data_IF_152957764358
#
_entry.id   IF_152957764358
#
_cell.length_a   1.000
_cell.length_b   1.000
_cell.length_c   1.000
_cell.angle_alpha   90.00
_cell.angle_beta   90.00
_cell.angle_gamma   90.00
#
_symmetry.space_group_name_H-M   'P 1'
#
loop_
_entity.id
_entity.type
_entity.pdbx_description
1 polymer ?
#
# COMPACT_ATOMS: atom_id res chain seq x y z
N UNK A 1 10.74 -14.27 -35.71
CA UNK A 1 11.37 -13.26 -34.50
C UNK A 1 11.21 -13.75 -32.96
N UNK A 2 12.05 -13.91 -32.27
CA UNK A 2 11.71 -15.01 -31.04
C UNK A 2 11.21 -13.54 -29.71
N UNK A 3 10.29 -14.03 -29.25
CA UNK A 3 9.17 -13.28 -28.06
C UNK A 3 10.13 -11.77 -27.84
N UNK A 4 10.91 -12.48 -27.16
CA UNK A 4 12.27 -11.73 -26.06
C UNK A 4 12.55 -10.67 -27.20
N UNK A 5 12.70 -10.58 -28.58
CA UNK A 5 13.17 -9.11 -29.16
C UNK A 5 11.42 -8.29 -29.35
N UNK A 6 10.49 -8.66 -29.40
CA UNK A 6 9.35 -7.71 -29.49
C UNK A 6 8.88 -7.19 -28.29
N UNK A 7 9.26 -8.53 -27.28
CA UNK A 7 9.01 -7.23 -25.72
C UNK A 7 10.19 -6.85 -25.56
N UNK A 8 11.18 -7.13 -25.63
CA UNK A 8 12.49 -5.87 -25.63
C UNK A 8 11.96 -4.29 -26.79
N UNK A 9 11.78 -4.63 -27.84
CA UNK A 9 11.02 -3.91 -28.72
C UNK A 9 10.32 -2.89 -28.07
N UNK A 10 9.01 -3.71 -27.90
CA UNK A 10 7.53 -2.75 -26.73
C UNK A 10 8.17 -2.17 -25.61
N UNK A 11 9.18 -2.49 -24.57
CA UNK A 11 9.80 -2.41 -23.87
C UNK A 11 10.73 -0.47 -23.87
N UNK A 12 11.62 -0.91 -25.48
CA UNK A 12 11.92 0.44 -25.36
C UNK A 12 11.09 1.56 -26.55
N UNK A 13 9.85 1.26 -27.39
CA UNK A 13 9.16 2.02 -27.42
C UNK A 13 8.15 2.38 -26.43
N UNK A 14 7.82 1.65 -25.35
CA UNK A 14 6.73 2.62 -24.57
C UNK A 14 7.94 3.20 -23.24
N UNK A 15 9.29 3.08 -22.74
CA UNK A 15 10.36 4.06 -22.56
C UNK A 15 10.23 5.13 -22.96
N UNK A 16 9.68 5.22 -24.23
CA UNK A 16 10.11 6.42 -24.99
C UNK A 16 8.94 7.63 -25.22
N UNK A 17 7.58 7.16 -24.26
CA UNK A 17 6.59 7.78 -24.28
C UNK A 17 6.47 8.61 -23.19
N UNK A 18 6.29 10.12 -23.54
CA UNK A 18 5.79 11.01 -22.31
C UNK A 18 4.91 10.42 -21.42
N UNK A 19 4.85 10.70 -20.43
CA UNK A 19 3.47 10.45 -19.22
C UNK A 19 2.74 11.51 -19.72
N UNK A 20 1.55 10.53 -19.81
CA UNK A 20 0.67 11.03 -20.13
C UNK A 20 -0.15 12.15 -19.38
N UNK A 21 -0.78 13.20 -19.95
CA UNK A 21 -1.64 13.94 -18.74
C UNK A 21 -3.09 13.65 -18.28
N UNK A 22 -3.53 12.30 -18.81
CA UNK A 22 -4.74 11.92 -18.82
C UNK A 22 -5.06 10.72 -17.79
N UNK A 23 -4.01 10.56 -16.54
CA UNK A 23 -3.53 9.11 -16.03
C UNK A 23 -4.43 9.56 -14.64
N UNK A 24 -5.33 8.84 -14.23
CA UNK A 24 -6.40 8.52 -13.14
C UNK A 24 -5.80 8.07 -12.41
N UNK A 25 -5.79 8.13 -10.75
CA UNK A 25 -5.87 7.09 -9.67
C UNK A 25 -7.36 7.17 -9.06
N UNK A 26 -7.52 5.80 -8.95
CA UNK A 26 -9.46 5.40 -8.46
C UNK A 26 -9.05 4.90 -6.69
N UNK A 27 -9.57 5.36 -5.87
CA UNK A 27 -9.30 4.97 -4.57
C UNK A 27 -11.20 5.39 -4.08
N UNK A 28 -11.35 4.52 -3.01
CA UNK A 28 -12.56 5.15 -1.82
C UNK A 28 -12.16 6.28 -1.37
N UNK A 29 -13.62 6.88 -0.48
CA UNK A 29 -13.69 8.14 0.07
C UNK A 29 -12.56 7.75 1.51
N UNK A 30 -11.58 8.42 1.27
CA UNK A 30 -10.70 8.63 2.46
C UNK A 30 -10.94 9.06 4.04
N UNK A 31 -11.64 9.59 4.48
CA UNK A 31 -12.56 9.96 5.80
C UNK A 31 -13.39 8.80 5.78
N UNK A 32 -14.81 8.72 4.69
CA UNK A 32 -16.04 7.86 5.62
C UNK A 32 -15.77 6.89 5.19
N UNK A 33 -15.01 5.88 4.02
CA UNK A 33 -15.23 4.92 3.33
C UNK A 33 -14.03 3.74 3.78
N UNK A 34 -12.97 4.41 3.59
CA UNK A 34 -11.58 3.59 3.41
C UNK A 34 -11.34 3.01 4.69
N UNK A 35 -11.08 1.39 4.74
CA UNK A 35 -10.79 0.80 5.29
C UNK A 35 -8.91 0.75 5.78
N UNK A 36 -8.02 0.33 6.51
CA UNK A 36 -7.04 0.13 7.18
C UNK A 36 -6.15 0.18 6.40
N UNK A 37 -6.44 -1.39 5.66
CA UNK A 37 -5.24 -1.79 4.49
C UNK A 37 -5.56 -1.27 3.23
N UNK A 38 -6.59 -1.19 2.81
CA UNK A 38 -7.24 -0.43 1.52
C UNK A 38 -6.41 0.93 1.97
N UNK A 39 -6.23 2.18 2.85
CA UNK A 39 -5.21 3.28 3.18
C UNK A 39 -4.42 3.01 2.62
N UNK A 40 -3.90 1.99 3.95
CA UNK A 40 -1.87 1.58 3.41
C UNK A 40 -1.57 1.66 2.03
N UNK A 41 -2.42 0.53 1.09
CA UNK A 41 -1.95 0.75 -0.62
C UNK A 41 -2.59 1.54 -0.91
N UNK A 42 -3.23 2.31 -1.19
CA UNK A 42 -3.88 3.82 -1.48
C UNK A 42 -2.09 4.79 -0.93
N UNK A 43 -2.38 5.23 -0.02
CA UNK A 43 -1.02 5.69 0.59
C UNK A 43 0.39 5.37 -0.63
N UNK A 44 0.56 4.21 -0.34
CA UNK A 44 2.26 3.43 -0.64
C UNK A 44 1.66 3.46 -2.10
N UNK A 45 1.00 3.50 -3.13
CA UNK A 45 0.93 4.38 -4.59
C UNK A 45 1.13 5.19 -4.85
N UNK A 46 0.25 6.22 -3.74
CA UNK A 46 0.10 8.02 -4.20
C UNK A 46 1.83 8.50 -3.74
N UNK A 47 2.45 8.15 -2.62
CA UNK A 47 4.30 7.86 -2.19
C UNK A 47 4.75 7.14 -3.57
N UNK A 48 4.75 6.19 -3.90
CA UNK A 48 5.48 5.83 -5.38
C UNK A 48 5.35 6.83 -6.30
N UNK A 49 4.12 7.20 -6.69
CA UNK A 49 3.58 8.18 -7.86
C UNK A 49 4.86 9.58 -7.25
N UNK A 50 4.48 10.36 -6.38
CA UNK A 50 4.69 11.66 -5.55
C UNK A 50 6.48 11.32 -5.88
N UNK A 51 7.25 10.16 -5.56
CA UNK A 51 8.48 9.62 -5.34
C UNK A 51 9.17 9.94 -6.92
N UNK A 52 8.42 9.35 -7.80
CA UNK A 52 8.40 9.72 -9.19
C UNK A 52 8.34 10.91 -10.14
N UNK A 53 7.59 11.86 -9.38
CA UNK A 53 7.48 13.21 -9.51
C UNK A 53 6.59 13.12 -11.21
N UNK A 54 5.41 11.81 -10.53
CA UNK A 54 4.10 11.94 -11.68
C UNK A 54 2.94 12.15 -11.28
N UNK A 55 2.56 13.37 -12.53
CA UNK A 55 1.42 13.55 -11.96
C UNK A 55 0.01 12.83 -12.16
N UNK A 56 -1.48 13.12 -11.47
CA UNK A 56 -2.09 12.16 -11.82
C UNK A 56 -3.16 12.78 -10.97
N UNK A 57 -4.43 12.41 -11.44
CA UNK A 57 -6.14 12.60 -11.14
C UNK A 57 -6.44 12.14 -10.52
N UNK A 58 -6.87 12.36 -8.61
CA UNK A 58 -7.16 11.31 -7.59
C UNK A 58 -8.55 11.35 -8.15
N UNK A 59 -9.57 10.15 -8.20
CA UNK A 59 -10.55 9.81 -8.09
C UNK A 59 -11.09 8.86 -7.21
N UNK A 60 -11.78 10.00 -6.17
CA UNK A 60 -12.79 9.58 -5.12
C UNK A 60 -13.46 8.90 -5.80
N UNK A 61 -13.74 7.33 -5.69
CA UNK A 61 -15.11 6.60 -6.20
C UNK A 61 -15.94 5.81 -4.83
N UNK A 62 -16.97 5.94 -4.77
CA UNK A 62 -17.55 4.95 -3.49
C UNK A 62 -17.59 3.14 -4.23
N UNK A 63 -17.61 3.08 -5.14
CA UNK A 63 -17.81 2.04 -5.90
C UNK A 63 -16.29 1.88 -6.68
N UNK A 64 -15.04 2.35 -6.05
CA UNK A 64 -13.69 1.91 -6.64
C UNK A 64 -13.34 0.35 -6.71
N UNK A 65 -13.73 -0.28 -5.63
CA UNK A 65 -13.53 -2.16 -5.53
C UNK A 65 -14.23 -2.94 -6.65
N UNK A 66 -15.21 -2.46 -6.94
CA UNK A 66 -16.22 -3.06 -7.66
C UNK A 66 -15.69 -2.37 -9.48
N UNK A 67 -14.84 -1.25 -9.54
CA UNK A 67 -14.45 -0.75 -10.53
C UNK A 67 -13.02 -1.04 -10.71
N UNK A 68 -12.39 -2.08 -9.98
CA UNK A 68 -11.12 -2.31 -9.87
C UNK A 68 -11.03 -3.71 -10.95
N UNK A 69 -10.33 -3.33 -11.58
CA UNK A 69 -9.72 -5.19 -12.33
C UNK A 69 -9.70 -6.36 -10.99
N UNK A 70 -9.17 -6.11 -10.46
CA UNK A 70 -8.74 -6.96 -9.14
C UNK A 70 -9.77 -7.22 -7.97
N UNK A 71 -10.86 -5.98 -8.05
CA UNK A 71 -11.49 -5.75 -6.86
C UNK A 71 -11.05 -5.31 -5.09
N UNK A 72 -9.92 -4.65 -5.60
CA UNK A 72 -9.18 -4.54 -4.94
C UNK A 72 -8.67 -2.59 -5.78
N UNK A 73 -8.29 -2.20 -3.97
CA UNK A 73 -7.87 -0.49 -4.25
C UNK A 73 -6.67 0.12 -4.20
N UNK A 74 -5.67 0.87 -4.41
CA UNK A 74 -5.89 1.78 -5.51
C UNK A 74 -6.01 1.32 -7.06
N UNK A 75 -6.87 1.87 -7.41
CA UNK A 75 -5.97 0.80 -9.66
C UNK A 75 -6.04 2.29 -9.70
N UNK A 76 -5.10 2.15 -11.12
CA UNK A 76 -4.63 3.09 -11.92
C UNK A 76 -5.37 2.82 -13.41
N UNK A 77 -5.55 4.62 -13.86
CA UNK A 77 -6.04 4.31 -15.40
C UNK A 77 -5.18 4.86 -16.59
N UNK A 78 -3.98 4.28 -17.10
CA UNK A 78 -3.90 5.12 -18.28
C UNK A 78 -3.85 5.16 -19.42
N UNK A 79 -4.76 5.81 -20.27
CA UNK A 79 -5.07 5.67 -21.63
C UNK A 79 -6.05 4.47 -21.30
N UNK A 80 -5.95 3.69 -22.30
CA UNK A 80 -7.19 2.18 -21.78
C UNK A 80 -6.90 1.03 -20.99
N UNK A 81 -6.13 1.39 -20.33
CA UNK A 81 -5.23 -0.02 -19.47
C UNK A 81 -5.74 0.90 -18.11
N UNK A 82 -5.81 -0.93 -17.19
CA UNK A 82 -6.25 -0.31 -16.06
C UNK A 82 -5.52 -1.17 -15.17
N UNK A 83 -4.74 -1.13 -14.39
CA UNK A 83 -3.41 -1.58 -13.34
C UNK A 83 -4.03 -1.73 -11.71
N UNK A 84 -4.28 -2.78 -10.69
CA UNK A 84 -4.51 -2.42 -9.68
C UNK A 84 -3.49 -2.96 -9.15
N UNK A 85 -3.50 -2.47 -7.25
CA UNK A 85 -2.73 -2.59 -6.22
C UNK A 85 -1.20 -2.35 -6.87
N UNK A 86 0.01 -2.51 -5.98
CA UNK A 86 1.17 -1.59 -5.65
C UNK A 86 1.45 -2.37 -6.92
N UNK A 87 1.81 -3.73 -6.35
CA UNK A 87 2.95 -4.26 -7.23
C UNK A 87 2.67 -4.24 -8.79
N UNK A 88 1.76 -4.40 -9.35
CA UNK A 88 1.23 -4.29 -10.81
C UNK A 88 1.31 -3.02 -11.21
N UNK A 89 1.41 -1.94 -10.51
CA UNK A 89 1.37 -0.63 -10.96
C UNK A 89 2.90 -0.07 -10.77
N UNK A 90 3.29 -0.33 -9.93
CA UNK A 90 5.13 -0.33 -10.01
C UNK A 90 5.49 -1.41 -10.57
N UNK A 91 5.19 -2.46 -11.42
CA UNK A 91 5.57 -3.61 -12.14
C UNK A 91 5.78 -2.91 -14.09
N UNK A 92 4.41 -1.95 -13.95
CA UNK A 92 3.91 -1.09 -15.35
C UNK A 92 4.84 -0.15 -15.44
N UNK A 93 4.98 0.74 -14.42
CA UNK A 93 5.39 1.75 -14.55
C UNK A 93 7.32 1.38 -14.86
N UNK A 94 7.81 0.63 -14.19
CA UNK A 94 8.88 0.31 -14.02
C UNK A 94 9.56 -0.30 -15.93
N UNK A 95 8.32 -0.91 -16.49
CA UNK A 95 8.79 -1.22 -17.90
C UNK A 95 8.66 0.34 -18.96
N UNK A 96 8.35 0.91 -18.31
CA UNK A 96 8.03 2.42 -18.97
C UNK A 96 9.32 3.66 -18.34
N UNK A 97 9.74 2.88 -17.42
CA UNK A 97 11.24 3.74 -17.51
C UNK A 97 11.11 4.65 -16.22
N UNK A 98 10.12 4.64 -15.39
CA UNK A 98 10.29 5.40 -14.28
C UNK A 98 10.18 4.30 -13.30
N UNK A 99 10.93 4.30 -12.72
CA UNK A 99 11.77 3.28 -12.26
C UNK A 99 12.30 3.79 -10.75
N UNK A 100 12.39 3.85 -9.46
CA UNK A 100 13.05 3.95 -8.22
C UNK A 100 14.47 3.54 -8.13
N UNK A 101 14.25 2.10 -8.82
CA UNK A 101 15.25 0.96 -8.38
C UNK A 101 16.25 0.96 -9.37
N UNK A 102 16.34 1.73 -10.90
CA UNK A 102 17.45 1.52 -11.34
C UNK A 102 18.55 1.56 -11.51
N UNK A 103 19.03 2.06 -10.38
CA UNK A 103 20.44 2.25 -9.88
C UNK A 103 20.86 1.71 -9.28
N UNK A 104 19.52 0.21 -8.42
CA UNK A 104 20.43 -0.28 -7.33
C UNK A 104 21.25 -1.21 -8.26
N UNK A 105 21.84 -2.45 -7.93
CA UNK A 105 22.81 -3.37 -8.20
C UNK A 105 22.17 -4.98 -7.80
N UNK A 106 21.88 -5.49 -8.13
CA UNK A 106 21.30 -6.56 -8.43
C UNK A 106 20.92 -7.60 -6.51
N UNK A 107 21.89 -7.75 -6.09
CA UNK A 107 22.13 -7.47 -4.64
C UNK A 107 21.27 -6.84 -3.97
N UNK A 108 21.10 -5.45 -3.82
CA UNK A 108 20.44 -4.45 -3.67
C UNK A 108 18.69 -4.81 -4.13
N UNK A 109 18.26 -5.11 -5.36
CA UNK A 109 16.91 -5.49 -5.99
C UNK A 109 16.61 -6.62 -5.55
N UNK A 110 17.29 -7.58 -5.12
CA UNK A 110 17.11 -9.05 -4.35
C UNK A 110 16.48 -8.61 -2.82
N UNK A 111 17.37 -7.73 -1.94
CA UNK A 111 17.16 -7.11 -0.87
C UNK A 111 15.96 -6.37 -0.81
N UNK A 112 15.29 -5.49 -1.95
CA UNK A 112 14.44 -4.90 -1.75
C UNK A 112 12.97 -5.77 -2.08
N UNK A 113 13.43 -6.78 -2.45
CA UNK A 113 12.06 -7.97 -3.10
C UNK A 113 11.73 -8.73 -1.78
N UNK A 114 12.69 -8.89 -1.06
CA UNK A 114 12.74 -9.37 0.45
C UNK A 114 11.91 -8.60 1.86
N UNK A 115 12.35 -7.46 1.61
CA UNK A 115 11.28 -6.63 2.43
C UNK A 115 9.97 -6.33 1.99
N UNK A 116 9.77 -5.94 0.90
CA UNK A 116 8.79 -5.91 0.15
C UNK A 116 7.49 -6.90 0.49
N UNK A 117 8.08 -8.08 0.27
CA UNK A 117 7.47 -9.64 0.59
C UNK A 117 7.09 -9.69 1.97
N UNK A 118 8.36 -9.34 2.37
CA UNK A 118 7.91 -9.11 4.35
C UNK A 118 6.80 -8.27 4.70
N UNK A 119 6.55 -6.75 4.10
CA UNK A 119 6.12 -6.07 4.51
C UNK A 119 4.38 -6.22 4.08
N UNK A 120 4.24 -6.97 2.98
CA UNK A 120 2.98 -7.61 2.47
C UNK A 120 2.66 -9.38 2.88
N UNK A 121 3.43 -9.96 3.41
CA UNK A 121 2.97 -10.67 4.58
C UNK A 121 3.08 -10.79 6.13
N UNK A 122 3.46 -9.70 6.41
CA UNK A 122 3.23 -8.89 7.76
C UNK A 122 2.34 -8.00 7.75
N UNK A 123 2.49 -6.87 7.36
CA UNK A 123 2.26 -5.52 8.10
C UNK A 123 0.47 -5.42 7.27
N UNK A 124 0.34 -5.93 5.76
CA UNK A 124 -0.62 -5.67 5.21
C UNK A 124 -1.51 -6.76 5.84
N UNK A 125 -1.06 -8.22 6.17
CA UNK A 125 -1.89 -9.68 6.63
C UNK A 125 -2.32 -8.64 8.02
N UNK A 126 -1.55 -8.07 8.71
CA UNK A 126 -1.63 -7.42 10.27
C UNK A 126 -2.96 -6.36 9.93
N UNK A 127 -2.95 -5.45 9.30
CA UNK A 127 -4.09 -4.87 9.09
C UNK A 127 -5.34 -5.46 8.93
N UNK A 128 -5.52 -6.65 7.65
CA UNK A 128 -6.32 -7.41 7.48
C UNK A 128 -7.08 -7.88 9.09
N UNK A 129 -5.84 -8.06 9.65
CA UNK A 129 -6.70 -9.25 10.78
C UNK A 129 -7.10 -8.07 11.84
N UNK A 130 -6.56 -6.95 12.34
CA UNK A 130 -7.22 -6.31 13.24
C UNK A 130 -8.42 -5.27 12.50
N UNK A 131 -8.50 -5.04 11.26
CA UNK A 131 -9.67 -4.62 10.55
C UNK A 131 -10.54 -5.86 10.29
N UNK A 132 -10.66 -6.50 10.39
CA UNK A 132 -11.47 -7.61 9.76
C UNK A 132 -12.01 -8.49 10.78
N UNK A 133 -10.97 -9.52 11.69
CA UNK A 133 -11.11 -10.34 12.64
C UNK A 133 -11.59 -9.88 14.03
N UNK A 134 -10.36 -8.55 14.22
CA UNK A 134 -10.82 -8.10 15.65
C UNK A 134 -12.71 -7.49 15.76
N UNK A 135 -12.85 -8.46 17.01
CA UNK A 135 -14.45 -8.01 16.62
C UNK A 135 -15.00 -6.95 17.20
N UNK A 136 -14.35 -6.03 18.22
CA UNK A 136 -14.28 -4.48 18.44
C UNK A 136 -14.11 -4.01 17.53
N UNK A 137 -13.10 -3.97 17.00
CA UNK A 137 -12.29 -2.77 15.73
C UNK A 137 -13.45 -3.09 14.84
N UNK A 138 -13.87 -4.30 14.22
CA UNK A 138 -14.67 -4.43 13.32
C UNK A 138 -16.06 -3.70 12.68
N UNK A 139 -16.79 -4.44 14.47
CA UNK A 139 -17.71 -3.79 14.63
C UNK A 139 -17.93 -2.20 14.57
N UNK A 140 -16.93 -1.45 15.55
CA UNK A 140 -17.43 -0.08 15.96
C UNK A 140 -16.45 0.36 14.91
N UNK A 141 -15.59 0.15 13.88
CA UNK A 141 -14.90 0.80 12.99
C UNK A 141 -14.95 0.69 11.52
N UNK A 142 -14.50 -1.24 11.38
CA UNK A 142 -14.57 -1.46 9.71
C UNK A 142 -16.02 -1.38 9.17
N UNK A 143 -16.67 -2.20 9.71
CA UNK A 143 -17.97 -2.29 9.02
C UNK A 143 -18.88 -1.12 8.99
N UNK A 144 -18.99 0.17 9.91
CA UNK A 144 -19.67 1.18 9.67
C UNK A 144 -18.82 1.75 7.90
N UNK A 145 -17.36 1.77 8.28
CA UNK A 145 -16.96 2.88 7.07
C UNK A 145 -17.45 2.25 6.00
N UNK A 146 -17.31 0.53 5.85
CA UNK A 146 -16.99 0.01 4.66
C UNK A 146 -18.45 -0.15 4.31
N UNK A 147 -19.47 -0.34 5.15
CA UNK A 147 -20.95 -0.40 5.05
C UNK A 147 -21.55 0.76 4.46
N UNK A 148 -20.71 2.47 4.83
CA UNK A 148 -21.50 3.92 4.90
C UNK A 148 -22.36 4.41 3.37
N UNK A 149 -21.60 3.73 2.52
CA UNK A 149 -21.86 4.13 0.88
C UNK A 149 -23.34 3.52 0.43
N UNK A 150 -23.50 2.29 0.96
CA UNK A 150 -24.54 1.33 0.91
C UNK A 150 -25.44 1.35 1.35
N UNK A 151 -26.85 1.38 0.57
CA UNK A 151 -27.96 1.50 1.11
C UNK A 151 -28.38 -0.07 1.47
N UNK A 152 -29.42 -0.35 2.53
CA UNK A 152 -29.98 -1.14 2.78
C UNK A 152 -31.10 -2.03 1.73
N UNK A 153 -30.13 -3.55 1.75
CA UNK A 153 -29.65 -4.10 3.08
C UNK A 153 -27.57 -4.11 2.64
N UNK A 154 -27.68 -3.63 1.87
CA UNK A 154 -25.80 -4.12 0.81
C UNK A 154 -24.65 -3.61 1.82
N UNK A 155 -25.69 -2.74 3.02
CA UNK A 155 -24.29 -1.86 4.01
C UNK A 155 -24.53 -2.91 4.81
N UNK A 156 -25.14 -4.08 4.81
CA UNK A 156 -24.85 -5.17 5.71
C UNK A 156 -24.59 -6.56 5.37
N UNK A 157 -24.74 -6.55 4.01
CA UNK A 157 -24.43 -8.33 3.50
C UNK A 157 -22.99 -8.00 2.37
N UNK A 158 -22.63 -6.52 2.09
CA UNK A 158 -21.19 -6.17 1.35
C UNK A 158 -20.09 -6.41 3.10
N UNK A 159 -20.29 -6.09 3.92
CA UNK A 159 -18.66 -6.09 4.87
C UNK A 159 -18.95 -7.52 5.22
N UNK A 160 -20.03 -8.24 5.42
CA UNK A 160 -19.81 -9.78 5.72
C UNK A 160 -19.34 -10.49 4.39
N UNK A 161 -19.36 -10.35 3.44
CA UNK A 161 -19.15 -10.80 1.85
C UNK A 161 -17.68 -10.76 2.30
N UNK A 162 -17.31 -9.66 2.87
CA UNK A 162 -15.67 -9.00 2.51
C UNK A 162 -15.21 -10.00 3.61
N UNK A 163 -15.43 -9.70 4.46
CA UNK A 163 -15.02 -10.26 6.29
C UNK A 163 -14.89 -11.52 5.90
N UNK A 164 -15.71 -12.58 4.79
CA UNK A 164 -15.56 -14.04 4.67
C UNK A 164 -14.53 -14.37 3.96
N UNK A 165 -14.18 -13.26 2.74
CA UNK A 165 -12.48 -13.25 1.94
C UNK A 165 -11.27 -12.90 2.54
N UNK A 166 -11.83 -11.70 3.71
CA UNK A 166 -10.20 -11.57 4.39
C UNK A 166 -10.00 -13.06 5.29
N UNK A 167 -10.98 -13.51 5.62
CA UNK A 167 -10.71 -14.56 6.86
C UNK A 167 -10.24 -15.72 5.84
N UNK A 168 -10.31 -15.99 4.50
CA UNK A 168 -10.08 -16.92 3.53
C UNK A 168 -8.62 -17.13 3.34
N UNK A 169 -8.57 -15.53 2.97
CA UNK A 169 -7.00 -15.12 2.63
C UNK A 169 -6.20 -15.50 4.11
N UNK A 170 -6.83 -14.92 5.06
CA UNK A 170 -6.11 -14.86 6.41
C UNK A 170 -5.72 -16.71 7.00
N UNK A 171 -6.45 -17.47 6.45
CA UNK A 171 -6.12 -18.72 6.89
C UNK A 171 -5.29 -19.64 5.84
N UNK A 172 -5.54 -19.29 4.76
CA UNK A 172 -4.60 -19.73 3.51
C UNK A 172 -3.07 -19.07 3.66
N UNK A 173 -2.93 -17.88 4.40
CA UNK A 173 -1.44 -17.57 4.62
C UNK A 173 -0.77 -18.08 6.30
N UNK A 174 -1.64 -18.57 7.07
CA UNK A 174 -2.05 -19.28 8.74
C UNK A 174 -1.70 -18.17 9.55
N UNK A 175 -2.47 -17.18 9.36
CA UNK A 175 -3.37 -15.93 10.12
C UNK A 175 -4.32 -16.21 10.54
N UNK A 176 -4.83 -17.43 10.69
CA UNK A 176 -6.53 -17.92 11.38
C UNK A 176 -6.50 -17.68 13.11
N UNK A 177 -5.47 -18.66 13.15
CA UNK A 177 -5.65 -18.93 14.46
C UNK A 177 -4.60 -18.04 15.31
N UNK A 178 -3.90 -17.23 14.99
CA UNK A 178 -3.61 -16.33 16.06
C UNK A 178 -3.73 -15.46 16.66
N UNK A 179 -3.55 -14.84 17.89
CA UNK A 179 -4.05 -14.14 18.84
C UNK A 179 -3.60 -12.88 18.45
N UNK A 180 -4.37 -12.00 19.21
CA UNK A 180 -4.10 -10.37 19.20
C UNK A 180 -2.63 -10.14 19.32
N UNK A 181 -1.91 -11.04 20.41
CA UNK A 181 -0.80 -10.98 20.66
C UNK A 181 0.63 -11.32 19.86
N UNK A 182 0.19 -12.46 19.50
CA UNK A 182 0.88 -13.22 18.06
C UNK A 182 0.89 -11.67 16.93
N UNK A 183 0.01 -11.59 16.97
CA UNK A 183 -0.15 -10.47 15.38
C UNK A 183 0.78 -8.41 16.25
N UNK A 184 0.74 -8.62 17.16
CA UNK A 184 1.46 -7.01 17.90
C UNK A 184 2.82 -7.99 17.78
N UNK A 185 3.39 -9.23 18.12
CA UNK A 185 4.98 -9.31 18.21
C UNK A 185 5.00 -9.96 16.74
N UNK A 186 4.33 -10.38 15.60
CA UNK A 186 4.59 -10.61 14.21
C UNK A 186 4.97 -8.87 13.68
N UNK A 187 4.21 -7.69 14.21
CA UNK A 187 4.29 -6.21 13.77
C UNK A 187 5.63 -5.93 14.87
N UNK A 188 6.02 -6.29 15.73
CA UNK A 188 7.31 -6.07 16.54
C UNK A 188 8.36 -6.25 15.84
N UNK A 189 8.55 -7.81 15.36
CA UNK A 189 9.46 -8.24 14.61
C UNK A 189 9.76 -7.89 13.41
N UNK A 190 8.98 -7.07 12.39
CA UNK A 190 8.83 -6.70 11.24
C UNK A 190 9.50 -5.12 11.28
N UNK A 191 8.91 -4.53 12.37
CA UNK A 191 9.48 -2.93 12.71
C UNK A 191 11.07 -3.60 12.91
N UNK A 192 11.46 -4.15 14.19
CA UNK A 192 12.48 -4.48 14.03
C UNK A 192 13.57 -4.23 12.91
N UNK A 193 13.01 -5.32 12.31
CA UNK A 193 14.20 -5.82 10.77
C UNK A 193 13.88 -4.77 10.03
N UNK A 194 12.92 -3.36 10.00
CA UNK A 194 12.53 -2.51 8.92
C UNK A 194 13.33 -1.30 9.99
N UNK A 195 13.67 -1.46 11.05
CA UNK A 195 14.21 -0.56 12.09
C UNK A 195 15.72 -0.58 11.75
N UNK A 196 16.23 -2.00 11.79
CA UNK A 196 17.65 -2.43 11.44
C UNK A 196 17.81 -2.13 10.44
N UNK A 197 17.11 -2.25 9.34
CA UNK A 197 17.67 -1.83 7.93
C UNK A 197 18.11 -0.27 7.73
N UNK A 198 17.12 0.35 8.41
CA UNK A 198 17.21 1.66 8.26
C UNK A 198 18.30 2.53 8.73
N UNK A 199 18.45 1.76 9.74
CA UNK A 199 19.57 2.35 10.79
C UNK A 199 19.31 4.03 11.07
N UNK A 200 20.68 5.17 10.05
CA UNK A 200 20.79 6.30 9.93
C UNK A 200 20.39 6.73 8.56
N UNK A 201 20.07 5.55 7.69
CA UNK A 201 19.91 6.37 6.18
C UNK A 201 18.99 7.19 6.21
N UNK A 202 18.81 8.03 5.40
CA UNK A 202 17.55 8.86 5.23
C UNK A 202 16.24 7.74 4.05
N UNK A 203 16.71 6.62 3.67
CA UNK A 203 16.13 5.66 2.49
C UNK A 203 16.31 4.28 3.17
N UNK A 204 15.66 3.28 2.94
CA UNK A 204 15.77 2.02 3.59
C UNK A 204 16.88 1.13 2.53
N UNK A 205 17.42 1.80 0.80
CA UNK A 205 18.50 1.40 0.81
C UNK A 205 19.43 2.67 -0.29
N UNK A 206 19.85 3.83 0.51
CA UNK A 206 20.45 4.87 0.64
C UNK A 206 19.87 6.24 0.58
N UNK A 207 20.23 6.80 -0.20
CA UNK A 207 20.09 8.20 -0.26
C UNK A 207 18.87 8.18 -1.06
N UNK A 208 18.38 7.89 -1.84
CA UNK A 208 17.22 8.01 -3.01
C UNK A 208 17.04 7.25 -2.70
N UNK A 209 14.88 7.35 -2.83
CA UNK A 209 13.89 6.68 -2.43
C UNK A 209 13.96 5.39 -3.43
N UNK A 210 13.20 4.52 -2.93
CA UNK A 210 12.91 3.44 -3.87
C UNK A 210 11.20 3.04 -3.68
N UNK A 211 11.11 1.88 -4.42
CA UNK A 211 9.62 1.28 -4.62
C UNK A 211 9.29 0.66 -2.54
N UNK A 212 10.19 -0.01 -1.98
CA UNK A 212 9.95 -0.04 -0.01
C UNK A 212 9.73 1.07 -0.03
N UNK A 213 10.79 2.17 0.02
CA UNK A 213 10.47 3.26 0.83
C UNK A 213 8.53 3.99 0.87
N UNK A 214 8.75 3.67 -0.72
CA UNK A 214 6.47 4.06 -0.91
C UNK A 214 5.95 3.08 -0.03
N UNK A 215 6.07 1.85 -0.52
CA UNK A 215 5.34 0.63 0.25
C UNK A 215 5.30 0.63 2.07
N UNK A 216 6.51 1.26 2.88
CA UNK A 216 6.66 1.35 4.27
C UNK A 216 6.02 2.10 4.33
N UNK A 217 6.47 3.24 3.77
CA UNK A 217 5.42 4.66 3.99
C UNK A 217 4.18 4.38 3.94
N UNK A 218 3.77 3.70 3.28
CA UNK A 218 2.23 3.68 3.27
C UNK A 218 1.61 2.79 4.14
N UNK A 219 2.11 2.14 4.86
CA UNK A 219 1.74 0.95 5.94
C UNK A 219 2.18 1.58 7.25
N UNK A 220 3.00 2.28 7.21
CA UNK A 220 3.34 2.84 8.58
C UNK A 220 2.78 4.24 8.98
N UNK A 221 2.53 5.11 8.16
CA UNK A 221 1.86 6.16 8.14
C UNK A 221 0.47 6.10 8.58
N UNK A 222 -0.18 4.99 7.84
CA UNK A 222 -1.48 4.32 8.30
C UNK A 222 -1.27 4.26 9.32
N UNK A 223 -0.89 3.33 10.06
CA UNK A 223 -1.02 2.69 11.75
C UNK A 223 -0.47 3.63 12.24
N UNK A 224 -0.15 4.49 12.15
CA UNK A 224 0.14 6.15 13.08
C UNK A 224 -0.78 7.07 12.93
N UNK A 225 -1.33 6.93 12.34
CA UNK A 225 -2.27 8.00 11.91
C UNK A 225 -3.90 7.45 11.52
N UNK A 226 -4.16 6.66 11.42
CA UNK A 226 -5.52 5.64 11.32
C UNK A 226 -5.97 5.88 13.13
N UNK A 227 -7.34 6.42 13.28
CA UNK A 227 -8.22 6.19 14.47
C UNK A 227 -8.55 4.88 15.10
N UNK A 228 -7.92 4.08 15.35
CA UNK A 228 -8.13 2.83 15.69
C UNK A 228 -9.02 3.33 17.39
N UNK A 229 -9.71 2.26 17.64
CA UNK A 229 -10.12 2.31 19.03
C UNK A 229 -8.71 1.84 20.51
N UNK A 230 -7.97 1.25 19.81
CA UNK A 230 -7.05 0.80 20.71
C UNK A 230 -5.57 1.43 19.92
N UNK A 231 -4.55 1.91 20.91
CA UNK A 231 -3.50 3.09 20.99
C UNK A 231 -2.60 2.16 20.27
N UNK A 232 -2.28 0.42 21.14
CA UNK A 232 -1.54 -0.20 21.06
C UNK A 232 -0.24 -0.11 20.07
N UNK A 233 -0.75 -0.70 18.96
CA UNK A 233 0.07 -0.59 17.38
C UNK A 233 0.70 0.71 17.40
N UNK A 234 -0.20 1.57 17.12
CA UNK A 234 0.87 3.17 17.21
C UNK A 234 1.65 3.25 18.54
N UNK A 235 1.54 3.08 19.73
CA UNK A 235 2.56 2.83 20.60
C UNK A 235 3.42 1.88 20.39
N UNK A 236 3.89 0.74 19.64
CA UNK A 236 4.64 0.23 19.27
C UNK A 236 5.35 0.55 18.17
N UNK A 237 4.96 1.33 17.10
CA UNK A 237 5.57 1.97 16.40
C UNK A 237 6.66 3.00 16.46
N UNK A 238 5.50 3.83 17.29
CA UNK A 238 6.47 4.87 18.17
C UNK A 238 7.43 4.69 18.57
N UNK A 239 7.72 2.98 19.67
CA UNK A 239 9.03 2.89 19.78
C UNK A 239 10.46 2.25 18.80
N UNK A 240 10.16 2.66 17.60
CA UNK A 240 10.97 3.25 16.60
C UNK A 240 11.29 4.47 16.06
N UNK A 241 11.83 5.32 16.55
CA UNK A 241 11.87 6.67 16.57
C UNK A 241 12.46 6.55 14.99
N UNK A 242 13.84 6.24 14.63
CA UNK A 242 14.15 6.27 12.89
C UNK A 242 12.69 6.02 11.85
N UNK A 243 11.56 4.53 12.14
CA UNK A 243 10.81 4.41 11.53
C UNK A 243 9.65 6.04 11.76
N UNK A 244 9.31 6.35 12.79
CA UNK A 244 8.60 7.47 12.97
C UNK A 244 9.14 9.01 12.43
N UNK A 245 10.49 9.06 12.40
CA UNK A 245 10.90 10.23 11.87
C UNK A 245 11.12 10.21 10.22
N UNK A 246 10.92 8.49 9.99
CA UNK A 246 11.41 8.51 8.70
C UNK A 246 9.56 8.71 7.50
N UNK A 247 8.78 8.40 8.47
CA UNK A 247 7.59 8.80 8.09
C UNK A 247 7.08 10.33 7.77
N UNK A 248 7.47 11.08 9.11
CA UNK A 248 7.85 12.63 9.24
C UNK A 248 8.22 13.17 7.75
N UNK A 249 9.82 12.62 7.99
CA UNK A 249 10.24 13.18 6.32
C UNK A 249 9.83 12.97 4.73
N UNK A 250 9.27 11.68 4.78
CA UNK A 250 8.20 11.38 3.80
C UNK A 250 7.02 12.29 3.51
N UNK A 251 6.52 12.47 4.32
CA UNK A 251 5.28 13.10 4.68
C UNK A 251 5.67 14.87 4.12
N UNK A 252 6.56 15.29 5.04
CA UNK A 252 7.12 16.80 4.55
C UNK A 252 7.57 16.89 2.88
N UNK A 253 8.25 15.71 2.45
CA UNK A 253 9.02 16.21 1.24
C UNK A 253 7.82 16.31 0.12
N UNK A 254 7.01 14.98 0.50
CA UNK A 254 6.18 14.63 -1.05
C UNK A 254 5.14 14.88 -0.69
N UNK A 255 4.70 15.72 0.51
CA UNK A 255 2.88 15.53 0.63
C UNK A 255 3.21 17.35 1.28
N UNK A 256 3.85 18.03 1.85
CA UNK A 256 3.26 19.45 2.32
C UNK A 256 4.19 20.35 1.24
N UNK A 257 5.27 19.76 0.68
CA UNK A 257 5.75 20.66 -0.24
C UNK A 257 5.25 20.74 -1.85
N UNK A 258 4.17 19.70 -2.25
CA UNK A 258 3.19 19.94 -2.97
C UNK A 258 2.10 20.81 -3.20
N UNK A 259 2.06 21.61 -1.78
CA UNK A 259 0.63 22.37 -1.56
C UNK A 259 1.08 24.32 -1.92
N UNK A 260 2.18 24.16 -2.05
CA UNK A 260 2.96 25.50 -2.23
C UNK A 260 2.63 26.01 -4.10
#
# INVERSE_FOLDING_TARGET
MSSLVADAIQVELGASERWPDDVALYQPYQVEQVTLPDYSNCLAVRTFLNMCGLNYDLQLRTNAEEMSPSGRVPFMKIGSFLFSEFDPIVAHLNTRGFSLSSDLSETQKSEMTAYITMVHSILYNAELYISWIVNGIYSSTTKPRYGSVHPWPLNWVLPWKRQLEVRARLNANGWENKTIEDVEDEIKTCLQALSDRLEKNIYFLGDKPTELDALVFGHLYNLITFQLPDSKITDIIKQFKNLADFCSRVEEKYYIEITE
#
